data_IF_165339770439
#
_entry.id   IF_165339770439
#
_cell.length_a   1.000
_cell.length_b   1.000
_cell.length_c   1.000
_cell.angle_alpha   90.00
_cell.angle_beta   90.00
_cell.angle_gamma   90.00
#
_symmetry.space_group_name_H-M   'P 1'
#
loop_
_entity.id
_entity.type
_entity.pdbx_description
1 polymer ?
#
# COMPACT_ATOMS: atom_id res chain seq x y z
N UNK A 1 -14.82 5.63 13.82
CA UNK A 1 -14.03 6.14 14.69
C UNK A 1 -12.64 7.32 14.60
N UNK A 2 -12.72 8.88 14.99
CA UNK A 2 -11.82 9.52 14.06
C UNK A 2 -10.82 9.46 14.77
N UNK A 3 -9.70 8.91 14.48
CA UNK A 3 -8.34 9.12 15.17
C UNK A 3 -7.78 10.39 14.75
N UNK A 4 -7.32 11.51 15.53
CA UNK A 4 -7.06 12.63 15.62
C UNK A 4 -5.13 12.52 16.32
N UNK A 5 -4.98 11.76 17.43
CA UNK A 5 -3.87 11.57 17.86
C UNK A 5 -2.31 11.27 17.40
N UNK A 6 -1.63 11.98 17.20
CA UNK A 6 -0.02 11.42 16.44
C UNK A 6 0.40 10.45 17.72
N UNK A 7 0.23 10.63 18.70
CA UNK A 7 0.46 9.43 19.30
C UNK A 7 0.06 7.95 19.93
N UNK A 8 -1.10 7.85 18.78
CA UNK A 8 -2.28 6.89 18.96
C UNK A 8 -1.63 5.41 18.38
N UNK A 9 -1.03 4.55 18.85
CA UNK A 9 -0.11 2.85 18.47
C UNK A 9 -0.69 3.09 17.23
N UNK A 10 -1.35 3.29 16.55
CA UNK A 10 -1.12 2.23 15.45
C UNK A 10 -0.88 3.34 14.24
N UNK A 11 -1.04 4.80 14.39
CA UNK A 11 -0.18 5.74 13.75
C UNK A 11 1.62 5.64 13.51
N UNK A 12 1.64 5.39 15.16
CA UNK A 12 3.14 5.11 15.75
C UNK A 12 3.47 3.75 14.69
N UNK A 13 3.25 2.77 14.72
CA UNK A 13 3.44 1.40 14.01
C UNK A 13 3.74 1.83 12.35
N UNK A 14 2.78 2.21 11.64
CA UNK A 14 2.49 2.93 10.22
C UNK A 14 3.47 3.62 10.11
N UNK A 15 4.44 4.49 11.17
CA UNK A 15 5.71 5.39 10.60
C UNK A 15 6.97 4.29 10.66
N UNK A 16 6.32 3.37 11.49
CA UNK A 16 7.60 2.80 11.67
C UNK A 16 8.22 1.26 10.72
N UNK A 17 6.76 0.98 9.92
CA UNK A 17 6.70 0.11 8.91
C UNK A 17 7.75 1.04 7.48
N UNK A 18 7.59 2.23 7.81
CA UNK A 18 8.85 3.22 6.58
C UNK A 18 10.57 1.98 6.91
N UNK A 19 10.56 1.53 8.01
CA UNK A 19 12.11 0.67 8.05
C UNK A 19 11.53 -0.74 7.52
N UNK A 20 12.63 -1.61 6.58
CA UNK A 20 12.45 -2.80 6.04
C UNK A 20 13.01 -3.74 7.10
N UNK A 21 13.30 -3.41 7.91
CA UNK A 21 13.69 -4.46 8.77
C UNK A 21 12.09 -4.69 9.96
N UNK A 22 11.25 -3.68 10.16
CA UNK A 22 9.99 -3.63 11.16
C UNK A 22 8.98 -4.29 10.11
N UNK A 23 9.15 -3.84 8.49
CA UNK A 23 8.04 -4.66 7.78
C UNK A 23 8.31 -6.10 7.42
N UNK A 24 9.73 -6.71 7.62
CA UNK A 24 10.24 -8.21 7.75
C UNK A 24 9.56 -8.88 9.40
N UNK A 25 9.68 -7.95 10.39
CA UNK A 25 9.66 -8.55 11.66
C UNK A 25 7.96 -8.69 11.81
N UNK A 26 7.21 -7.48 11.36
CA UNK A 26 6.04 -7.75 11.48
C UNK A 26 5.25 -8.39 9.89
N UNK A 27 5.39 -8.60 9.47
CA UNK A 27 5.30 -9.45 8.09
C UNK A 27 3.64 -8.47 7.33
N UNK A 28 4.08 -7.13 7.42
CA UNK A 28 3.62 -6.14 6.89
C UNK A 28 4.07 -5.18 6.13
N UNK A 29 3.45 -4.48 5.25
CA UNK A 29 3.54 -3.40 4.35
C UNK A 29 2.75 -1.81 4.35
N UNK A 30 3.41 -0.67 3.94
CA UNK A 30 2.43 -0.12 3.29
C UNK A 30 1.96 0.00 2.56
N UNK A 31 0.42 0.44 1.90
CA UNK A 31 0.31 0.66 0.85
C UNK A 31 -0.34 2.25 0.44
N UNK A 32 0.10 3.16 -0.10
CA UNK A 32 -0.45 4.35 -0.16
C UNK A 32 -1.18 4.82 -1.38
N UNK A 33 -2.40 5.49 -1.47
CA UNK A 33 -3.24 5.72 -2.49
C UNK A 33 -4.29 4.92 -2.89
N UNK A 34 -5.69 4.92 -3.01
CA UNK A 34 -6.20 4.37 -3.27
C UNK A 34 -6.92 3.64 -4.95
N UNK A 35 -6.04 3.91 -5.42
CA UNK A 35 -5.47 3.50 -6.99
C UNK A 35 -4.46 2.49 -6.78
N UNK A 36 -3.39 2.44 -5.79
CA UNK A 36 -2.81 1.41 -5.33
C UNK A 36 -3.38 0.56 -4.53
N UNK A 37 -4.33 0.78 -3.59
CA UNK A 37 -4.75 -0.19 -2.33
C UNK A 37 -6.13 -1.01 -4.01
N UNK A 38 -6.67 -0.56 -4.82
CA UNK A 38 -7.53 -0.97 -5.95
C UNK A 38 -6.90 -2.40 -6.16
N UNK A 39 -5.21 -1.71 -6.77
CA UNK A 39 -4.70 -3.30 -7.83
C UNK A 39 -4.37 -4.27 -6.37
N UNK A 40 -3.75 -3.59 -4.92
CA UNK A 40 -3.99 -4.96 -3.96
C UNK A 40 -5.00 -5.50 -3.53
N UNK A 41 -6.29 -5.12 -3.65
CA UNK A 41 -7.21 -5.29 -3.60
C UNK A 41 -7.52 -6.41 -4.88
N UNK A 42 -7.36 -6.41 -6.08
CA UNK A 42 -7.67 -6.96 -7.65
C UNK A 42 -7.01 -8.39 -7.77
N UNK A 43 -5.58 -7.79 -7.16
CA UNK A 43 -4.45 -9.18 -7.04
C UNK A 43 -4.74 -9.59 -5.65
N UNK A 44 -5.92 -9.57 -4.56
CA UNK A 44 -5.95 -10.70 -3.58
C UNK A 44 -4.94 -10.96 -2.81
N UNK A 45 -4.33 -9.31 -2.21
CA UNK A 45 -3.61 -9.10 -1.17
C UNK A 45 -4.63 -9.04 0.40
N UNK A 46 -4.30 -9.41 0.92
CA UNK A 46 -4.96 -9.61 2.46
C UNK A 46 -4.63 -8.11 3.47
N UNK A 47 -5.35 -7.20 3.02
CA UNK A 47 -5.42 -5.66 3.97
C UNK A 47 -6.36 -5.75 5.05
N UNK A 48 -5.30 -5.58 6.34
CA UNK A 48 -5.52 -5.68 7.64
C UNK A 48 -6.24 -4.63 8.05
N UNK A 49 -6.00 -2.89 7.33
CA UNK A 49 -6.80 -1.55 7.91
C UNK A 49 -6.43 -0.81 6.54
N UNK A 50 -7.33 0.06 6.72
CA UNK A 50 -7.03 1.29 5.52
C UNK A 50 -7.76 2.80 6.70
N UNK A 51 -6.42 3.35 6.45
CA UNK A 51 -6.60 4.94 7.49
C UNK A 51 -7.14 5.88 6.34
N UNK A 52 -8.14 6.31 6.88
CA UNK A 52 -8.67 7.56 5.18
C UNK A 52 -8.98 8.80 6.21
N UNK A 53 -8.75 9.92 5.61
CA UNK A 53 -8.75 11.27 5.34
C UNK A 53 -10.10 11.46 4.56
N UNK A 54 -11.11 11.27 4.84
CA UNK A 54 -12.34 11.75 4.14
C UNK A 54 -11.85 13.15 3.44
N UNK A 55 -11.53 14.42 4.03
CA UNK A 55 -11.13 15.62 3.48
C UNK A 55 -10.37 15.27 1.87
N UNK A 56 -9.26 14.57 2.16
CA UNK A 56 -8.68 14.60 1.07
C UNK A 56 -9.37 13.53 0.01
N UNK A 57 -9.62 11.71 0.74
CA UNK A 57 -10.09 11.32 -0.44
C UNK A 57 -11.43 11.32 -1.19
N UNK A 58 -12.53 12.44 -0.75
CA UNK A 58 -13.19 12.57 -1.67
C UNK A 58 -13.10 12.92 -2.73
N UNK A 59 -11.76 13.59 -3.32
CA UNK A 59 -11.08 14.17 -4.75
C UNK A 59 -10.63 13.12 -5.08
N UNK A 60 -10.47 11.81 -4.81
CA UNK A 60 -9.97 10.28 -5.28
C UNK A 60 -10.76 9.91 -6.41
N UNK A 61 -9.85 9.63 -7.35
CA UNK A 61 -10.71 8.74 -8.86
C UNK A 61 -11.08 7.67 -8.21
N UNK A 62 -10.51 7.03 -7.49
CA UNK A 62 -11.27 5.45 -6.93
C UNK A 62 -11.80 5.94 -5.54
N UNK A 63 -13.26 5.86 -5.73
CA UNK A 63 -14.57 6.14 -4.17
C UNK A 63 -14.72 4.87 -3.95
N UNK A 64 -15.24 4.18 -4.84
CA UNK A 64 -15.59 2.49 -4.82
C UNK A 64 -14.57 1.80 -4.15
N UNK A 65 -13.20 2.06 -3.78
CA UNK A 65 -12.19 0.76 -3.37
C UNK A 65 -12.16 0.81 -2.12
N UNK A 66 -13.13 1.81 -1.22
CA UNK A 66 -13.22 1.15 0.13
C UNK A 66 -15.19 0.17 0.24
N UNK A 67 -15.52 0.19 -0.73
CA UNK A 67 -16.57 -0.86 -0.69
C UNK A 67 -16.72 -2.41 -0.72
N UNK A 68 -15.57 -2.71 -0.52
CA UNK A 68 -15.66 -4.46 -0.25
C UNK A 68 -15.26 -4.87 1.23
N UNK A 69 -14.89 -3.28 1.99
CA UNK A 69 -14.25 -3.58 3.10
C UNK A 69 -15.02 -3.63 4.01
N UNK A 70 -14.46 -4.75 5.40
CA UNK A 70 -15.36 -4.84 6.42
C UNK A 70 -15.11 -2.84 7.16
N UNK A 71 -16.46 -2.39 7.84
CA UNK A 71 -16.62 -1.08 8.20
C UNK A 71 -15.26 -1.25 9.36
N UNK A 72 -15.32 -2.35 10.47
CA UNK A 72 -13.96 -2.65 11.27
C UNK A 72 -12.34 -2.12 10.73
N UNK A 73 -12.37 -2.53 9.40
CA UNK A 73 -11.15 -2.21 9.10
C UNK A 73 -10.79 -1.16 8.45
N UNK A 74 -11.62 0.19 8.52
CA UNK A 74 -11.67 1.42 8.12
C UNK A 74 -11.56 1.95 8.86
N UNK A 75 -10.72 3.24 9.27
CA UNK A 75 -10.18 4.24 10.41
C UNK A 75 -10.02 5.11 9.70
N UNK A 76 -11.31 6.30 10.50
CA UNK A 76 -11.33 7.26 9.87
C UNK A 76 -10.08 8.64 10.52
N UNK A 77 -8.86 8.85 10.18
CA UNK A 77 -8.11 9.56 10.89
C UNK A 77 -7.90 11.36 10.42
N UNK A 78 -7.90 12.34 11.14
CA UNK A 78 -7.29 13.59 10.93
C UNK A 78 -6.67 14.01 9.35
N UNK A 79 -6.90 15.02 9.04
CA UNK A 79 -5.53 15.94 8.10
C UNK A 79 -4.06 15.92 8.89
N UNK A 80 -4.08 15.93 10.32
CA UNK A 80 -2.54 16.28 10.62
C UNK A 80 -2.19 14.47 10.29
N UNK A 81 -3.04 13.40 10.96
CA UNK A 81 -2.47 12.00 11.45
C UNK A 81 -2.53 11.73 9.65
N UNK A 82 -2.91 12.11 9.02
CA UNK A 82 -2.65 11.78 7.54
C UNK A 82 -1.32 11.87 7.14
N UNK A 83 -1.18 13.55 7.20
CA UNK A 83 0.11 13.91 7.18
C UNK A 83 1.52 13.15 7.55
N UNK A 84 1.37 12.66 8.84
CA UNK A 84 1.97 11.85 9.91
C UNK A 84 2.58 10.86 9.20
N UNK A 85 1.85 9.75 8.37
CA UNK A 85 1.91 9.00 7.87
C UNK A 85 1.91 8.66 6.41
N UNK A 86 1.85 9.27 5.82
CA UNK A 86 1.91 9.58 4.17
C UNK A 86 3.14 9.71 4.16
N UNK A 87 3.79 9.20 2.67
CA UNK A 87 4.67 9.12 2.09
C UNK A 87 4.93 10.29 1.39
N UNK A 88 3.83 10.61 0.50
CA UNK A 88 4.19 11.49 -0.41
C UNK A 88 3.18 12.68 -0.16
N UNK A 89 3.51 13.94 -0.75
CA UNK A 89 2.49 15.47 -0.26
C UNK A 89 1.43 14.92 -0.95
N UNK A 90 1.33 14.63 -2.37
CA UNK A 90 -0.09 14.35 -3.00
C UNK A 90 -0.62 13.47 -3.12
N UNK A 91 -1.09 12.55 -2.09
CA UNK A 91 -1.72 11.01 -2.10
C UNK A 91 -3.39 11.46 -1.57
N UNK A 92 -4.12 10.49 -2.71
CA UNK A 92 -5.61 10.84 -2.50
C UNK A 92 -6.52 10.54 -1.08
N UNK A 93 -5.65 10.60 0.22
CA UNK A 93 -6.02 10.50 1.64
C UNK A 93 -6.74 9.35 1.70
N UNK A 94 -5.81 8.09 1.92
CA UNK A 94 -5.92 6.46 1.68
C UNK A 94 -4.30 6.21 2.42
N UNK A 95 -4.02 5.58 3.50
CA UNK A 95 -3.37 4.21 3.54
C UNK A 95 -3.71 3.03 4.28
N UNK A 96 -2.97 2.27 3.73
CA UNK A 96 -3.41 0.93 4.14
C UNK A 96 -2.37 0.47 4.59
N UNK A 97 -2.55 -0.81 5.15
CA UNK A 97 -2.12 -2.01 5.63
C UNK A 97 -2.15 -3.08 5.79
N UNK A 98 -1.04 -4.14 4.71
CA UNK A 98 -1.33 -5.55 3.96
C UNK A 98 -0.28 -6.44 4.17
N UNK A 99 -0.95 -7.24 4.56
CA UNK A 99 0.13 -8.64 4.43
C UNK A 99 0.75 -8.87 2.98
N UNK A 100 2.36 -8.70 2.84
CA UNK A 100 3.04 -9.25 1.79
C UNK A 100 2.78 -10.95 1.48
N UNK A 101 2.84 -11.65 0.05
CA UNK A 101 2.61 -12.60 -0.66
C UNK A 101 3.80 -12.93 -0.78
N UNK A 102 4.32 -14.74 -1.07
CA UNK A 102 5.42 -15.15 -0.84
C UNK A 102 5.45 -15.05 -2.48
N UNK A 103 6.93 -14.47 -3.00
CA UNK A 103 6.53 -14.70 -4.70
C UNK A 103 7.94 -15.37 -4.58
N UNK A 104 8.13 -16.67 -5.11
CA UNK A 104 9.64 -17.65 -5.34
C UNK A 104 9.03 -17.85 -6.87
N UNK A 105 10.42 -18.27 -7.12
CA UNK A 105 10.64 -18.58 -8.71
C UNK A 105 10.03 -19.96 -9.03
N UNK A 106 9.87 -20.57 -7.90
CA UNK A 106 8.85 -22.09 -7.51
C UNK A 106 8.19 -22.04 -7.88
N UNK A 107 7.19 -21.21 -7.90
CA UNK A 107 5.67 -20.22 -7.65
C UNK A 107 5.08 -20.04 -9.67
N UNK A 108 6.40 -20.19 -10.19
CA UNK A 108 6.28 -19.19 -11.03
C UNK A 108 5.62 -19.93 -12.43
N UNK A 109 4.54 -20.05 -13.02
CA UNK A 109 3.94 -20.54 -14.07
C UNK A 109 4.01 -19.36 -15.49
N UNK A 110 5.32 -20.62 -15.93
CA UNK A 110 5.66 -19.50 -17.48
C UNK A 110 4.62 -20.38 -18.74
N UNK A 111 4.20 -19.66 -19.32
CA UNK A 111 3.22 -19.55 -20.51
C UNK A 111 4.07 -20.40 -21.68
N UNK A 112 3.23 -20.66 -22.72
CA UNK A 112 4.04 -21.37 -23.77
C UNK A 112 4.89 -20.75 -24.57
N UNK A 113 5.39 -19.28 -24.51
CA UNK A 113 5.64 -18.37 -25.32
C UNK A 113 6.05 -16.81 -24.45
N UNK A 114 7.01 -17.46 -23.04
CA UNK A 114 7.02 -16.11 -22.29
C UNK A 114 8.36 -15.16 -22.77
N UNK A 115 7.58 -13.59 -22.32
CA UNK A 115 8.14 -12.15 -22.01
C UNK A 115 9.00 -12.56 -20.98
N UNK A 116 10.29 -12.51 -20.28
CA UNK A 116 10.98 -12.85 -19.26
C UNK A 116 11.89 -11.54 -19.46
N UNK A 117 11.86 -10.77 -18.11
CA UNK A 117 12.79 -9.56 -17.95
C UNK A 117 13.33 -10.45 -16.68
N UNK A 118 15.08 -10.78 -16.50
CA UNK A 118 16.04 -10.12 -15.57
C UNK A 118 16.94 -9.40 -15.31
N UNK A 119 16.54 -8.62 -14.13
CA UNK A 119 17.20 -7.55 -13.50
C UNK A 119 18.60 -7.66 -12.37
N UNK A 120 19.45 -7.56 -12.67
CA UNK A 120 20.84 -7.48 -12.00
C UNK A 120 20.99 -6.45 -11.50
N UNK A 121 21.30 -6.21 -10.04
CA UNK A 121 21.58 -5.51 -9.33
C UNK A 121 21.22 -3.98 -9.38
N UNK A 122 19.46 -4.21 -9.23
CA UNK A 122 18.83 -2.35 -9.36
C UNK A 122 19.15 -1.99 -8.16
N UNK A 123 20.17 -0.36 -8.46
CA UNK A 123 20.46 0.64 -7.26
C UNK A 123 19.31 0.98 -6.84
N UNK A 124 17.91 1.34 -7.33
CA UNK A 124 17.59 2.54 -7.17
C UNK A 124 16.02 2.12 -6.74
N UNK A 125 15.44 1.96 -5.93
CA UNK A 125 13.90 1.63 -6.06
C UNK A 125 13.29 1.91 -6.11
N UNK A 126 13.11 3.20 -7.03
CA UNK A 126 12.39 3.87 -7.95
C UNK A 126 12.83 3.15 -9.78
N UNK A 127 13.79 2.75 -9.89
CA UNK A 127 14.26 2.01 -10.90
C UNK A 127 13.37 1.09 -11.19
N UNK A 128 13.47 0.08 -10.18
CA UNK A 128 12.67 -1.19 -10.13
C UNK A 128 11.02 -0.80 -10.42
N UNK A 129 10.46 0.36 -9.75
CA UNK A 129 9.16 0.65 -10.18
C UNK A 129 8.91 1.08 -11.71
N UNK A 130 9.90 1.77 -12.29
CA UNK A 130 9.85 2.35 -13.41
C UNK A 130 9.34 0.84 -14.86
N UNK A 131 10.38 0.15 -14.42
CA UNK A 131 11.05 -1.07 -15.65
C UNK A 131 9.66 -2.03 -14.84
N UNK A 132 8.89 -1.88 -13.66
CA UNK A 132 7.87 -2.74 -13.75
C UNK A 132 6.47 -2.30 -14.35
N UNK A 133 6.51 -1.01 -14.31
CA UNK A 133 5.39 -0.37 -15.18
C UNK A 133 5.35 -0.51 -16.49
N UNK A 134 6.68 -0.33 -16.83
CA UNK A 134 7.09 -0.25 -18.58
C UNK A 134 6.82 -1.86 -18.79
N UNK A 135 6.65 -3.08 -17.81
CA UNK A 135 7.02 -4.18 -18.81
C UNK A 135 5.37 -4.90 -18.54
N UNK A 136 4.07 -4.03 -17.62
CA UNK A 136 3.14 -3.85 -17.64
C UNK A 136 2.20 -3.33 -18.56
N UNK A 137 2.69 -2.33 -19.11
CA UNK A 137 2.04 -1.67 -20.76
C UNK A 137 2.49 -2.47 -21.78
#
# INVERSE_FOLDING_TARGET
MLITSLQNPSVKNIVKLAKSRERKEQQLFVIEGARELSLALQSDYIVESVYVCWEMFEKTKYPGVLDSMEEKNVLDISPEVFGKIAYRENSDGVVAIAKPKLHKLEYIKLSGNPFVIVLEAVEKPGNLGAILRTADA
#
